data_IF_204207894899
#
_entry.id   IF_204207894899
#
_cell.length_a   1.000
_cell.length_b   1.000
_cell.length_c   1.000
_cell.angle_alpha   90.00
_cell.angle_beta   90.00
_cell.angle_gamma   90.00
#
_symmetry.space_group_name_H-M   'P 1'
#
loop_
_entity.id
_entity.type
_entity.pdbx_description
1 polymer ?
#
# COMPACT_ATOMS: atom_id res chain seq x y z
N UNK A 1 -0.10 -7.41 11.07
CA UNK A 1 -0.36 -6.17 10.36
C UNK A 1 -0.06 -6.25 8.73
N UNK A 2 1.05 -6.59 7.45
CA UNK A 2 1.14 -5.96 6.78
C UNK A 2 0.34 -7.33 5.94
N UNK A 3 -0.05 -8.69 6.53
CA UNK A 3 -0.64 -9.78 6.12
C UNK A 3 -2.14 -9.81 6.15
N UNK A 4 -2.82 -9.15 7.58
CA UNK A 4 -3.66 -8.22 7.81
C UNK A 4 -5.02 -8.02 6.82
N UNK A 5 -3.98 -6.25 6.78
CA UNK A 5 -3.68 -5.68 5.33
C UNK A 5 -3.78 -6.37 3.94
N UNK A 6 -3.27 -7.23 4.19
CA UNK A 6 -3.38 -8.34 2.36
C UNK A 6 -4.78 -8.88 2.39
N UNK A 7 -5.57 -9.23 3.62
CA UNK A 7 -6.60 -10.27 3.72
C UNK A 7 -7.78 -9.55 3.56
N UNK A 8 -7.58 -8.25 4.30
CA UNK A 8 -8.51 -7.42 4.02
C UNK A 8 -8.73 -6.74 2.13
N UNK A 9 -7.40 -6.23 1.91
CA UNK A 9 -7.50 -6.25 0.24
C UNK A 9 -8.03 -6.91 -0.84
N UNK A 10 -7.60 -8.22 -0.31
CA UNK A 10 -8.07 -9.65 -1.00
C UNK A 10 -9.57 -9.94 -0.73
N UNK A 11 -10.00 -9.67 0.20
CA UNK A 11 -11.17 -10.34 0.71
C UNK A 11 -12.40 -8.85 0.06
N UNK A 12 -11.94 -7.80 0.08
CA UNK A 12 -12.77 -6.60 -0.35
C UNK A 12 -12.47 -6.41 -1.77
N UNK A 13 -11.81 -6.41 -2.51
CA UNK A 13 -11.37 -6.84 -4.04
C UNK A 13 -12.63 -8.18 -4.60
N UNK A 14 -12.18 -9.33 -3.63
CA UNK A 14 -12.94 -10.49 -4.23
C UNK A 14 -14.48 -10.32 -3.76
N UNK A 15 -15.19 -9.43 -2.98
CA UNK A 15 -16.36 -9.66 -2.73
C UNK A 15 -16.75 -8.09 -3.66
N UNK A 16 -16.51 -7.06 -4.26
CA UNK A 16 -16.48 -5.98 -4.77
C UNK A 16 -16.69 -5.75 -5.98
N UNK A 17 -15.19 -5.87 -6.36
CA UNK A 17 -14.66 -6.07 -7.74
C UNK A 17 -14.92 -7.37 -8.53
N UNK A 18 -14.17 -8.41 -7.87
CA UNK A 18 -14.86 -9.67 -8.85
C UNK A 18 -15.73 -10.32 -8.51
N UNK A 19 -16.89 -10.27 -8.19
CA UNK A 19 -17.85 -11.03 -7.80
C UNK A 19 -18.57 -10.55 -9.17
N UNK A 20 -18.49 -9.56 -9.50
CA UNK A 20 -19.58 -8.25 -10.75
C UNK A 20 -19.04 -9.54 -12.20
N UNK A 21 -17.35 -9.56 -12.15
CA UNK A 21 -16.51 -10.42 -12.85
C UNK A 21 -17.29 -12.25 -13.14
N UNK A 22 -17.33 -12.90 -11.86
CA UNK A 22 -17.50 -14.08 -11.51
C UNK A 22 -19.37 -14.49 -12.40
N UNK A 23 -19.96 -13.18 -12.27
CA UNK A 23 -20.85 -13.63 -12.83
C UNK A 23 -21.43 -13.69 -14.52
N UNK A 24 -20.18 -12.82 -15.02
CA UNK A 24 -20.39 -12.66 -16.62
C UNK A 24 -20.39 -13.37 -17.21
N UNK A 25 -19.37 -14.75 -17.10
CA UNK A 25 -18.63 -15.48 -17.64
C UNK A 25 -18.13 -17.06 -17.04
N UNK A 26 -19.30 -18.02 -16.86
CA UNK A 26 -18.21 -19.05 -16.58
C UNK A 26 -17.74 -19.69 -17.83
N UNK A 27 -16.04 -19.54 -17.82
CA UNK A 27 -15.30 -20.37 -17.78
C UNK A 27 -14.23 -19.79 -18.42
N UNK A 28 -13.34 -19.19 -16.77
CA UNK A 28 -11.92 -18.74 -16.82
C UNK A 28 -11.66 -17.23 -16.62
N UNK A 29 -11.72 -16.37 -16.08
CA UNK A 29 -11.92 -14.89 -16.23
C UNK A 29 -10.55 -14.52 -16.82
N UNK A 30 -10.75 -13.64 -18.07
CA UNK A 30 -9.97 -13.21 -18.62
C UNK A 30 -9.11 -11.90 -17.64
N UNK A 31 -9.76 -11.30 -16.77
CA UNK A 31 -9.72 -10.66 -15.86
C UNK A 31 -8.82 -10.57 -14.81
N UNK A 32 -8.57 -11.97 -14.10
CA UNK A 32 -7.17 -12.96 -13.83
C UNK A 32 -5.93 -11.94 -13.70
N UNK A 33 -5.43 -12.06 -15.07
CA UNK A 33 -4.51 -11.35 -14.83
C UNK A 33 -4.27 -9.81 -14.89
N UNK A 34 -5.30 -9.23 -15.04
CA UNK A 34 -5.16 -7.54 -14.78
C UNK A 34 -5.62 -7.46 -13.14
N UNK A 35 -6.18 -8.44 -12.65
CA UNK A 35 -6.48 -7.97 -11.47
C UNK A 35 -4.92 -8.68 -10.39
N UNK A 36 -4.76 -9.20 -10.77
CA UNK A 36 -3.45 -10.03 -10.71
C UNK A 36 -2.07 -8.88 -10.47
N UNK A 37 -2.31 -8.30 -11.61
CA UNK A 37 -1.38 -7.09 -12.28
C UNK A 37 -1.15 -5.62 -11.23
N UNK A 38 -2.55 -5.48 -11.08
CA UNK A 38 -2.68 -4.57 -10.54
C UNK A 38 -2.54 -4.54 -9.11
N UNK A 39 -2.82 -5.42 -8.28
CA UNK A 39 -2.68 -5.78 -7.12
C UNK A 39 -0.86 -6.03 -6.68
N UNK A 40 -0.34 -6.82 -7.65
CA UNK A 40 0.92 -6.98 -7.75
C UNK A 40 2.09 -5.38 -7.75
N UNK A 41 1.67 -4.84 -8.87
CA UNK A 41 1.65 -3.15 -9.06
C UNK A 41 2.37 -2.26 -7.83
N UNK A 42 0.62 -2.39 -7.22
CA UNK A 42 0.90 -1.92 -5.93
C UNK A 42 1.58 -2.21 -4.71
N UNK A 43 1.61 -3.32 -4.90
CA UNK A 43 2.37 -3.62 -3.59
C UNK A 43 3.69 -3.70 -3.99
N UNK A 44 3.94 -3.80 -4.68
CA UNK A 44 5.19 -2.72 -5.51
C UNK A 44 5.90 -1.53 -4.90
N UNK A 45 5.31 -0.50 -5.26
CA UNK A 45 4.72 0.35 -5.71
C UNK A 45 4.48 1.35 -3.86
N UNK A 46 4.09 0.42 -2.96
CA UNK A 46 4.16 0.89 -1.53
C UNK A 46 5.36 0.28 -0.86
N UNK A 47 5.77 -0.81 -1.29
CA UNK A 47 6.80 -1.51 -0.52
C UNK A 47 8.01 -0.73 -1.16
N UNK A 48 8.17 -0.01 -2.18
CA UNK A 48 9.40 0.90 -2.67
C UNK A 48 9.54 2.03 -2.14
N UNK A 49 8.15 2.26 -1.48
CA UNK A 49 8.15 3.59 -0.69
C UNK A 49 8.65 3.59 0.48
N UNK A 50 7.79 2.63 1.24
CA UNK A 50 8.82 2.53 2.18
C UNK A 50 9.90 1.90 2.56
N UNK A 51 10.27 1.27 1.66
CA UNK A 51 12.00 0.85 1.37
C UNK A 51 13.17 2.36 1.50
N UNK A 52 12.22 2.64 0.46
CA UNK A 52 13.09 4.34 0.34
C UNK A 52 12.95 5.36 1.67
N UNK A 53 11.86 5.26 2.16
CA UNK A 53 11.71 6.21 3.62
C UNK A 53 12.86 5.49 4.86
N UNK A 54 12.62 3.61 4.73
CA UNK A 54 13.56 2.82 5.66
C UNK A 54 15.09 3.59 5.81
N UNK A 55 15.43 3.38 4.46
CA UNK A 55 17.01 3.29 3.67
C UNK A 55 17.05 5.21 4.29
N UNK A 56 16.65 6.04 3.57
CA UNK A 56 17.07 7.52 4.36
C UNK A 56 16.74 7.87 5.25
N UNK A 57 15.82 7.02 6.62
CA UNK A 57 15.60 7.20 7.78
C UNK A 57 17.44 6.66 8.64
N UNK A 58 17.76 5.33 8.14
CA UNK A 58 18.59 4.47 8.66
C UNK A 58 19.72 5.51 8.21
N UNK A 59 20.19 6.14 6.96
CA UNK A 59 21.01 6.99 6.98
C UNK A 59 21.23 8.32 8.25
N UNK A 60 19.91 8.75 7.91
CA UNK A 60 20.06 10.06 9.15
C UNK A 60 20.21 9.48 10.65
N UNK A 61 20.03 8.24 10.99
CA UNK A 61 19.81 7.90 12.42
C UNK A 61 21.20 7.74 12.42
N UNK A 62 22.37 6.84 11.28
CA UNK A 62 23.90 6.63 11.36
C UNK A 62 24.52 7.90 11.64
N UNK A 63 24.07 8.65 10.78
CA UNK A 63 24.50 10.43 11.09
C UNK A 63 24.54 10.78 12.44
N UNK A 64 23.58 10.76 13.19
CA UNK A 64 23.53 11.18 14.52
C UNK A 64 24.29 10.65 15.12
N UNK A 65 24.45 9.55 15.37
CA UNK A 65 25.78 8.36 15.92
C UNK A 65 26.72 8.79 16.25
N UNK A 66 27.18 9.07 14.32
CA UNK A 66 28.64 9.40 13.97
C UNK A 66 28.93 10.82 14.46
N UNK A 67 27.83 11.67 14.42
CA UNK A 67 28.22 12.94 15.10
C UNK A 67 28.03 13.06 16.64
N UNK A 68 27.95 12.39 17.13
CA UNK A 68 27.82 11.89 18.80
C UNK A 68 26.80 12.83 19.56
N UNK A 69 25.89 12.60 18.73
CA UNK A 69 24.26 13.22 19.14
C UNK A 69 23.87 12.44 21.04
N UNK A 70 23.04 13.39 21.46
CA UNK A 70 22.67 12.60 22.81
C UNK A 70 21.88 11.62 22.36
N UNK A 71 21.71 10.84 23.53
CA UNK A 71 20.69 9.67 23.52
C UNK A 71 19.27 10.62 23.50
N UNK A 72 19.05 11.66 23.93
CA UNK A 72 17.92 11.94 24.05
C UNK A 72 17.57 12.54 22.74
N UNK A 73 18.00 13.02 21.79
CA UNK A 73 18.01 13.31 20.17
C UNK A 73 17.85 12.01 19.84
N UNK A 74 18.64 11.11 19.95
CA UNK A 74 18.56 9.72 19.16
C UNK A 74 16.99 8.84 19.48
N UNK A 75 16.53 9.45 20.74
CA UNK A 75 14.86 8.51 21.16
C UNK A 75 14.06 9.37 20.39
N UNK A 76 14.45 10.80 20.55
CA UNK A 76 13.14 11.84 20.24
C UNK A 76 13.40 11.35 18.08
N UNK A 77 14.06 11.43 17.30
CA UNK A 77 14.55 10.97 16.37
C UNK A 77 13.62 9.58 15.92
N UNK A 78 14.13 8.67 16.49
CA UNK A 78 13.02 7.03 16.64
C UNK A 78 11.59 7.24 16.69
N UNK A 79 11.42 8.11 18.10
CA UNK A 79 9.94 7.94 18.02
C UNK A 79 9.38 8.73 16.99
N UNK A 80 10.12 9.92 16.21
CA UNK A 80 9.54 10.83 14.95
C UNK A 80 9.21 10.05 14.04
N UNK A 81 10.06 8.66 13.94
CA UNK A 81 9.83 7.75 12.58
C UNK A 81 9.25 6.98 12.67
N UNK A 82 8.64 6.54 13.92
CA UNK A 82 7.72 5.64 14.13
C UNK A 82 6.01 6.01 13.58
N UNK A 83 6.22 7.53 14.20
CA UNK A 83 4.88 8.43 13.92
C UNK A 83 4.96 8.94 12.01
N UNK A 84 5.59 8.95 11.94
CA UNK A 84 6.04 9.57 10.19
C UNK A 84 5.48 8.09 9.89
N UNK A 85 6.52 7.05 9.94
CA UNK A 85 6.22 5.65 9.46
C UNK A 85 4.73 5.12 9.12
N UNK A 86 3.53 5.29 10.53
CA UNK A 86 2.60 5.04 10.22
C UNK A 86 1.73 5.84 9.69
N UNK A 87 2.24 7.58 9.87
CA UNK A 87 1.06 8.02 8.54
C UNK A 87 1.35 7.95 7.31
N UNK A 88 2.81 7.63 7.26
CA UNK A 88 3.06 7.25 5.49
C UNK A 88 2.35 6.17 5.01
N UNK A 89 2.17 4.81 5.91
CA UNK A 89 1.72 3.63 5.69
C UNK A 89 0.16 3.76 5.33
N UNK A 90 -0.69 4.96 6.30
CA UNK A 90 -2.25 5.31 6.04
C UNK A 90 -2.36 5.57 4.85
N UNK A 91 -1.57 6.87 4.49
CA UNK A 91 -1.35 7.71 3.65
C UNK A 91 -1.75 6.97 1.97
N UNK A 92 -0.59 6.28 2.23
CA UNK A 92 -0.14 5.53 0.76
C UNK A 92 -1.51 4.15 0.69
N UNK A 93 -2.13 3.80 1.70
CA UNK A 93 -2.98 2.88 1.94
C UNK A 93 -4.11 4.02 1.06
N UNK A 94 -4.71 4.94 1.94
CA UNK A 94 -5.68 5.80 1.37
C UNK A 94 -5.80 6.16 -0.09
N UNK A 95 -4.52 6.25 -0.74
CA UNK A 95 -4.07 6.80 -1.95
C UNK A 95 -4.66 5.43 -2.84
N UNK A 96 -4.16 4.23 -2.19
CA UNK A 96 -4.35 3.24 -3.39
C UNK A 96 -5.83 2.74 -3.60
N UNK A 97 -6.62 3.10 -2.21
CA UNK A 97 -8.26 2.71 -1.92
C UNK A 97 -9.24 3.64 -3.01
N UNK A 98 -8.45 4.98 -3.02
CA UNK A 98 -9.28 6.11 -3.55
C UNK A 98 -8.98 5.79 -5.33
N UNK A 99 -7.97 5.36 -5.54
CA UNK A 99 -7.71 4.87 -7.27
C UNK A 99 -8.51 3.59 -7.68
N UNK A 100 -8.17 2.50 -6.82
CA UNK A 100 -9.37 1.39 -6.75
C UNK A 100 -10.63 1.45 -6.86
N UNK A 101 -11.37 2.48 -5.92
CA UNK A 101 -13.03 2.42 -6.38
C UNK A 101 -13.15 3.36 -7.25
N UNK A 102 -11.97 4.62 -7.50
CA UNK A 102 -12.28 5.48 -8.79
C UNK A 102 -12.06 4.92 -9.85
N UNK A 103 -11.64 3.65 -10.07
CA UNK A 103 -11.30 2.67 -11.40
C UNK A 103 -12.92 2.07 -11.65
N UNK A 104 -13.18 1.89 -10.46
CA UNK A 104 -14.36 0.96 -10.51
C UNK A 104 -15.62 1.62 -10.58
N UNK A 105 -15.42 3.01 -10.02
CA UNK A 105 -16.76 4.27 -10.90
C UNK A 105 -16.92 3.86 -12.17
N UNK A 106 -15.61 4.59 -12.76
CA UNK A 106 -15.26 4.46 -14.01
C UNK A 106 -15.65 3.39 -14.89
N UNK A 107 -15.35 1.87 -14.64
CA UNK A 107 -15.88 1.10 -15.49
C UNK A 107 -17.20 0.61 -15.50
N UNK A 108 -18.48 0.98 -14.09
CA UNK A 108 -19.71 1.13 -14.10
C UNK A 108 -19.99 2.12 -14.80
N UNK A 109 -19.73 3.13 -15.25
CA UNK A 109 -19.79 3.91 -16.23
C UNK A 109 -19.57 3.84 -18.12
N UNK A 110 -19.44 2.82 -18.48
CA UNK A 110 -19.18 2.19 -19.88
C UNK A 110 -20.00 0.90 -19.68
N UNK A 111 -20.29 0.41 -18.96
CA UNK A 111 -22.10 -0.39 -19.12
C UNK A 111 -23.16 0.06 -19.48
N UNK A 112 -23.20 1.08 -20.50
CA UNK A 112 -24.69 2.43 -20.39
C UNK A 112 -24.58 2.53 -22.07
#
# INVERSE_FOLDING_TARGET
MIKDLWLYIEDYLNKYEYQRYHHIMCRRPVCVRIKYRTLYKSKDDIGVALSSTDMQHTLNFYSLVKNGESIDEMKKFIYSYIKCYDTLQNDLFNEHRKICTGRVRNSKGLDM
#
